data_IF_283372905235
#
_entry.id   IF_283372905235
#
_cell.length_a   1.000
_cell.length_b   1.000
_cell.length_c   1.000
_cell.angle_alpha   90.00
_cell.angle_beta   90.00
_cell.angle_gamma   90.00
#
_symmetry.space_group_name_H-M   'P 1'
#
loop_
_entity.id
_entity.type
_entity.pdbx_description
1 polymer ?
#
# COMPACT_ATOMS: atom_id res chain seq x y z
N UNK A 1 -68.03 35.68 33.35
CA UNK A 1 -68.38 34.83 34.04
C UNK A 1 -67.09 33.29 33.22
N UNK A 2 -66.50 32.96 33.75
CA UNK A 2 -65.43 32.08 32.82
C UNK A 2 -63.92 32.88 33.40
N UNK A 3 -63.35 32.76 34.26
CA UNK A 3 -61.85 33.13 34.81
C UNK A 3 -61.72 32.60 35.92
N UNK A 4 -62.10 31.39 36.50
CA UNK A 4 -61.16 31.06 38.29
C UNK A 4 -61.27 29.50 38.21
N UNK A 5 -60.78 28.62 37.87
CA UNK A 5 -60.17 27.85 37.90
C UNK A 5 -58.92 27.65 38.74
N UNK A 6 -58.84 27.82 39.57
CA UNK A 6 -57.49 27.20 40.29
C UNK A 6 -57.09 25.92 40.51
N UNK A 7 -56.17 25.72 39.42
CA UNK A 7 -56.16 24.12 39.69
C UNK A 7 -54.83 24.12 40.97
N UNK A 8 -56.24 23.18 41.88
CA UNK A 8 -55.13 23.23 43.23
C UNK A 8 -53.77 22.31 42.63
N UNK A 9 -53.01 22.24 43.36
CA UNK A 9 -51.71 21.16 42.92
C UNK A 9 -51.50 20.77 44.11
N UNK A 10 -52.02 19.55 43.27
CA UNK A 10 -51.86 17.70 44.47
C UNK A 10 -50.57 18.05 44.37
N UNK A 11 -50.29 17.71 45.74
CA UNK A 11 -48.59 17.50 45.89
C UNK A 11 -48.12 16.16 45.36
N UNK A 12 -47.89 15.99 43.80
CA UNK A 12 -47.25 15.60 43.41
C UNK A 12 -46.48 14.29 43.84
N UNK A 13 -47.04 13.40 43.99
CA UNK A 13 -45.80 12.06 45.07
C UNK A 13 -44.28 11.93 44.56
N UNK A 14 -43.28 13.04 45.68
CA UNK A 14 -42.08 12.63 44.90
C UNK A 14 -41.28 11.31 44.97
N UNK A 15 -40.92 11.36 43.55
CA UNK A 15 -40.33 10.48 42.71
C UNK A 15 -39.30 10.34 43.70
N UNK A 16 -39.10 8.50 44.12
CA UNK A 16 -37.70 7.88 44.55
C UNK A 16 -36.51 8.34 44.53
N UNK A 17 -36.18 9.08 42.66
CA UNK A 17 -35.23 9.46 42.02
C UNK A 17 -35.23 10.44 42.49
N UNK A 18 -36.33 11.61 42.89
CA UNK A 18 -36.39 13.16 43.54
C UNK A 18 -35.96 13.17 44.85
N UNK A 19 -35.83 12.22 45.70
CA UNK A 19 -35.46 12.16 47.12
C UNK A 19 -34.12 12.00 47.35
N UNK A 20 -33.65 10.38 45.96
CA UNK A 20 -32.37 10.36 46.36
C UNK A 20 -31.52 11.65 45.75
N UNK A 21 -31.99 12.28 44.96
CA UNK A 21 -31.16 13.65 44.05
C UNK A 21 -31.43 14.75 44.63
N UNK A 22 -32.01 14.67 45.58
CA UNK A 22 -31.82 16.11 46.55
C UNK A 22 -31.41 15.60 47.46
N UNK A 23 -31.42 14.19 48.32
CA UNK A 23 -30.08 14.25 49.58
C UNK A 23 -28.94 14.15 48.98
N UNK A 24 -28.59 13.89 48.02
CA UNK A 24 -27.13 13.53 47.38
C UNK A 24 -26.84 15.11 46.92
N UNK A 25 -27.45 16.13 46.08
CA UNK A 25 -27.47 17.43 45.80
C UNK A 25 -27.44 18.64 46.83
N UNK A 26 -28.23 18.25 47.77
CA UNK A 26 -28.02 19.43 48.94
C UNK A 26 -26.46 19.17 50.01
N UNK A 27 -25.97 18.42 50.12
CA UNK A 27 -24.78 18.12 50.40
C UNK A 27 -23.28 18.93 49.69
N UNK A 28 -24.02 19.60 48.08
CA UNK A 28 -23.10 20.22 47.50
C UNK A 28 -23.79 21.67 47.61
N UNK A 29 -25.17 21.94 47.76
CA UNK A 29 -25.79 23.33 47.73
C UNK A 29 -25.86 23.64 49.03
N UNK A 30 -25.98 23.38 49.86
CA UNK A 30 -26.79 23.94 51.29
C UNK A 30 -25.59 23.54 52.09
N UNK A 31 -25.19 24.39 53.34
CA UNK A 31 -24.24 24.39 54.30
C UNK A 31 -22.92 25.13 54.44
N UNK A 32 -22.23 25.48 55.74
CA UNK A 32 -21.10 26.23 55.33
C UNK A 32 -20.13 25.22 54.72
N UNK A 33 -19.98 24.45 54.72
CA UNK A 33 -19.21 23.54 54.15
C UNK A 33 -19.04 23.14 52.82
N UNK A 34 -20.60 23.16 52.06
CA UNK A 34 -20.66 23.10 51.16
C UNK A 34 -19.79 23.50 49.89
N UNK A 35 -18.72 24.54 49.91
CA UNK A 35 -17.96 25.18 48.95
C UNK A 35 -16.32 24.21 48.92
N UNK A 36 -16.43 23.57 50.32
CA UNK A 36 -15.42 22.50 50.61
C UNK A 36 -15.77 21.35 49.72
N UNK A 37 -16.84 20.59 49.92
CA UNK A 37 -17.53 20.12 49.13
C UNK A 37 -17.28 19.87 48.11
N UNK A 38 -17.76 20.94 47.42
CA UNK A 38 -17.44 21.18 45.98
C UNK A 38 -16.26 20.83 45.38
N UNK A 39 -15.09 21.40 46.27
CA UNK A 39 -13.79 21.49 45.71
C UNK A 39 -13.15 19.88 45.52
N UNK A 40 -13.63 19.76 46.62
CA UNK A 40 -12.98 18.70 46.88
C UNK A 40 -13.93 17.12 45.65
N UNK A 41 -15.33 18.10 45.27
CA UNK A 41 -15.69 16.90 44.63
C UNK A 41 -15.06 17.73 43.20
N UNK A 42 -14.72 18.64 42.66
CA UNK A 42 -14.17 19.26 41.37
C UNK A 42 -12.48 18.73 41.38
N UNK A 43 -11.52 18.58 42.62
CA UNK A 43 -10.32 18.10 42.56
C UNK A 43 -10.57 15.89 42.20
N UNK A 44 -11.36 15.50 42.80
CA UNK A 44 -12.08 14.34 42.71
C UNK A 44 -12.51 14.66 40.60
N UNK A 45 -13.49 14.90 40.76
CA UNK A 45 -13.58 14.87 39.04
C UNK A 45 -12.33 15.15 38.00
N UNK A 46 -11.22 16.36 38.66
CA UNK A 46 -9.94 16.20 37.91
C UNK A 46 -9.12 15.23 38.11
N UNK A 47 -8.93 14.30 39.26
CA UNK A 47 -8.05 13.56 39.49
C UNK A 47 -8.47 12.10 38.98
N UNK A 48 -9.61 12.03 38.76
CA UNK A 48 -9.65 10.97 37.75
C UNK A 48 -9.71 10.99 36.13
N UNK A 49 -10.62 12.46 35.52
CA UNK A 49 -9.45 12.74 34.25
C UNK A 49 -8.20 12.62 34.17
N UNK A 50 -7.54 13.15 34.98
CA UNK A 50 -5.74 12.63 34.99
C UNK A 50 -5.71 11.13 34.64
N UNK A 51 -6.31 10.25 35.88
CA UNK A 51 -6.01 8.84 35.96
C UNK A 51 -6.43 8.27 34.58
N UNK A 52 -7.28 8.64 34.18
CA UNK A 52 -8.31 7.87 32.79
C UNK A 52 -7.27 8.59 31.26
N UNK A 53 -6.90 9.80 31.54
CA UNK A 53 -5.62 10.28 30.38
C UNK A 53 -4.55 9.38 30.86
N UNK A 54 -3.77 9.10 32.00
CA UNK A 54 -2.90 8.06 31.80
C UNK A 54 -2.59 6.88 31.81
N UNK A 55 -4.15 6.48 31.93
CA UNK A 55 -3.60 5.15 31.18
C UNK A 55 -4.05 4.90 29.84
N UNK A 56 -4.04 5.99 28.68
CA UNK A 56 -3.63 5.89 27.54
C UNK A 56 -2.17 5.89 27.46
N UNK A 57 -1.44 7.07 28.41
CA UNK A 57 -0.20 7.54 28.18
C UNK A 57 0.64 6.34 28.69
N UNK A 58 0.37 5.74 29.60
CA UNK A 58 0.89 4.26 29.69
C UNK A 58 0.33 3.19 29.08
N UNK A 59 -0.15 3.46 28.06
CA UNK A 59 -0.58 2.38 27.18
C UNK A 59 -0.89 1.02 27.91
N UNK A 60 -1.77 1.37 28.95
CA UNK A 60 -2.87 0.39 29.48
C UNK A 60 -3.91 0.14 28.76
N UNK A 61 -4.46 1.51 28.35
CA UNK A 61 -5.53 1.61 27.36
C UNK A 61 -5.11 1.87 25.96
N UNK A 62 -5.31 1.04 24.75
CA UNK A 62 -4.71 1.31 23.30
C UNK A 62 -5.54 2.66 23.17
N UNK A 63 -5.40 3.69 22.40
CA UNK A 63 -6.32 4.26 21.59
C UNK A 63 -6.52 3.96 20.09
N UNK A 64 -6.94 3.39 19.60
CA UNK A 64 -7.42 2.91 18.21
C UNK A 64 -8.09 4.05 17.80
N UNK A 65 -7.90 4.71 16.21
CA UNK A 65 -8.86 5.40 15.73
C UNK A 65 -10.41 4.26 14.79
N UNK A 66 -10.07 3.30 14.67
CA UNK A 66 -10.90 2.45 14.55
C UNK A 66 -9.94 0.92 15.06
N UNK A 67 -11.20 0.32 14.96
CA UNK A 67 -10.40 -1.45 15.67
C UNK A 67 -10.48 -2.28 13.97
N UNK A 68 -9.79 -3.08 14.11
CA UNK A 68 -9.92 -4.16 12.63
C UNK A 68 -10.99 -5.00 13.13
N UNK A 69 -11.49 -4.40 11.81
CA UNK A 69 -12.39 -5.43 10.78
C UNK A 69 -12.15 -6.66 10.58
N UNK A 70 -12.86 -7.88 11.53
CA UNK A 70 -12.82 -9.02 10.53
C UNK A 70 -13.39 -9.70 9.64
N UNK A 71 -12.69 -9.33 8.69
CA UNK A 71 -12.75 -9.91 7.15
C UNK A 71 -12.09 -11.29 6.64
N UNK A 72 -13.51 -11.22 5.82
CA UNK A 72 -12.70 -12.71 5.32
C UNK A 72 -11.80 -12.85 3.82
N UNK A 73 -10.95 -11.94 3.68
CA UNK A 73 -10.00 -11.66 2.89
C UNK A 73 -9.04 -10.70 2.96
N UNK A 74 -8.03 -11.44 2.41
CA UNK A 74 -6.82 -10.31 2.84
C UNK A 74 -5.97 -10.28 1.21
N UNK A 75 -4.55 -9.14 1.09
CA UNK A 75 -4.14 -9.07 -0.16
C UNK A 75 -2.77 -9.09 0.47
N UNK A 76 -1.99 -9.74 -0.24
CA UNK A 76 -0.47 -9.56 -0.27
C UNK A 76 -0.17 -8.71 -1.91
N UNK A 77 0.97 -7.99 -1.50
CA UNK A 77 0.80 -6.85 -2.21
C UNK A 77 2.79 -7.27 -2.38
N UNK A 78 2.90 -7.31 -3.46
CA UNK A 78 4.61 -7.76 -3.56
C UNK A 78 5.29 -6.76 -4.91
N UNK A 79 6.27 -6.38 -4.32
CA UNK A 79 6.84 -5.50 -5.15
C UNK A 79 8.83 -5.98 -5.20
N UNK A 80 9.10 -7.05 -6.25
CA UNK A 80 10.18 -7.07 -6.36
C UNK A 80 11.45 -6.23 -7.03
N UNK A 81 12.82 -6.47 -6.67
CA UNK A 81 13.43 -5.26 -6.91
C UNK A 81 13.66 -5.15 -8.23
N UNK A 82 14.06 -3.98 -8.46
CA UNK A 82 14.75 -3.69 -10.47
C UNK A 82 15.45 -4.74 -10.96
N UNK A 83 14.95 -4.90 -12.47
CA UNK A 83 15.60 -5.84 -12.84
C UNK A 83 15.09 -7.63 -12.80
N UNK A 84 14.17 -7.86 -11.53
CA UNK A 84 13.61 -8.59 -11.80
C UNK A 84 12.54 -9.21 -13.13
N UNK A 85 12.69 -10.60 -13.56
CA UNK A 85 11.71 -11.13 -14.79
C UNK A 85 10.77 -11.46 -13.85
N UNK A 86 9.24 -11.76 -14.71
CA UNK A 86 8.46 -12.08 -14.34
C UNK A 86 7.81 -13.62 -13.95
N UNK A 87 9.61 -14.60 -14.10
CA UNK A 87 9.33 -15.52 -14.02
C UNK A 87 9.58 -15.85 -12.34
N UNK A 88 10.53 -14.32 -12.11
CA UNK A 88 11.25 -14.59 -10.62
C UNK A 88 9.90 -14.00 -9.65
N UNK A 89 9.29 -13.45 -10.54
CA UNK A 89 7.88 -12.58 -9.32
C UNK A 89 6.78 -13.63 -9.44
N UNK A 90 6.46 -14.69 -10.56
CA UNK A 90 6.20 -15.62 -10.23
C UNK A 90 6.48 -16.74 -9.26
N UNK A 91 7.65 -17.09 -9.24
CA UNK A 91 7.72 -18.17 -8.33
C UNK A 91 8.05 -17.55 -7.13
N UNK A 92 8.01 -16.76 -6.43
CA UNK A 92 8.26 -15.70 -5.32
C UNK A 92 6.54 -15.86 -4.99
N UNK A 93 5.44 -15.71 -5.74
CA UNK A 93 4.27 -15.65 -5.50
C UNK A 93 3.53 -17.25 -5.03
N UNK A 94 4.45 -17.99 -6.10
CA UNK A 94 4.11 -19.49 -5.54
C UNK A 94 4.78 -19.85 -4.10
N UNK A 95 5.93 -20.06 -3.72
CA UNK A 95 6.28 -19.78 -2.67
C UNK A 95 5.63 -19.14 -1.44
N UNK A 96 5.17 -18.10 -1.08
CA UNK A 96 4.25 -17.40 -0.81
C UNK A 96 2.70 -18.64 -0.34
N UNK A 97 2.33 -18.60 -1.68
CA UNK A 97 0.90 -19.26 -2.04
C UNK A 97 1.04 -20.24 -0.73
N UNK A 98 2.42 -21.37 -1.51
CA UNK A 98 2.34 -22.60 -0.67
C UNK A 98 2.50 -21.85 0.85
N UNK A 99 2.77 -21.14 1.29
CA UNK A 99 2.87 -20.74 3.15
C UNK A 99 1.64 -20.37 3.43
N UNK A 100 0.60 -19.91 2.37
CA UNK A 100 -0.60 -19.60 2.65
C UNK A 100 -1.80 -20.74 2.97
N UNK A 101 -1.55 -21.95 2.07
CA UNK A 101 -1.80 -22.80 1.53
C UNK A 101 -1.97 -23.79 2.90
N UNK A 102 -1.54 -23.36 3.80
CA UNK A 102 -0.97 -24.37 5.33
C UNK A 102 -1.94 -23.74 6.51
N UNK A 103 -2.50 -22.58 5.78
CA UNK A 103 -3.32 -21.86 7.24
C UNK A 103 -5.02 -22.81 7.05
N UNK A 104 -5.05 -23.21 8.17
CA UNK A 104 -6.45 -23.88 7.97
C UNK A 104 -7.69 -22.94 7.56
N UNK A 105 -7.48 -21.95 7.96
CA UNK A 105 -8.84 -21.14 8.04
C UNK A 105 -8.55 -20.21 6.22
N UNK A 106 -7.57 -20.53 5.80
CA UNK A 106 -7.50 -20.14 3.98
C UNK A 106 -8.52 -20.80 3.18
N UNK A 107 -9.29 -20.72 2.64
CA UNK A 107 -10.91 -21.42 1.88
C UNK A 107 -9.97 -21.20 0.39
N UNK A 108 -9.29 -19.95 -0.16
CA UNK A 108 -8.60 -20.41 -1.59
C UNK A 108 -8.04 -19.03 -1.69
N UNK A 109 -6.82 -18.96 -2.54
CA UNK A 109 -6.09 -17.50 -2.96
C UNK A 109 -5.60 -17.95 -4.20
N UNK A 110 -5.60 -16.63 -5.38
CA UNK A 110 -5.67 -16.13 -6.56
C UNK A 110 -4.25 -15.36 -6.50
N UNK A 111 -3.25 -16.10 -7.42
CA UNK A 111 -2.14 -15.32 -7.32
C UNK A 111 -1.90 -14.52 -9.27
N UNK A 112 -1.65 -13.36 -9.22
CA UNK A 112 -1.45 -12.42 -10.32
C UNK A 112 -0.29 -11.71 -10.52
N UNK A 113 0.66 -12.33 -11.21
CA UNK A 113 1.87 -12.19 -11.58
C UNK A 113 1.62 -10.68 -12.92
N UNK A 114 2.88 -9.77 -12.33
CA UNK A 114 2.48 -8.97 -13.71
C UNK A 114 1.47 -8.33 -13.48
N UNK A 115 0.68 -8.21 -12.94
CA UNK A 115 -0.38 -7.19 -12.93
C UNK A 115 -0.87 -7.17 -11.11
N UNK A 116 -1.23 -6.06 -11.10
CA UNK A 116 -2.74 -6.26 -9.47
C UNK A 116 -4.00 -7.25 -9.93
N UNK A 117 -4.04 -7.87 -8.95
CA UNK A 117 -5.52 -8.64 -8.42
C UNK A 117 -6.77 -7.80 -8.94
N UNK A 118 -8.11 -8.13 -9.22
CA UNK A 118 -9.34 -7.09 -9.43
C UNK A 118 -9.20 -6.39 -8.19
N UNK A 119 -10.08 -5.05 -8.95
CA UNK A 119 -10.05 -3.89 -8.63
C UNK A 119 -11.13 -4.22 -6.87
N UNK A 120 -10.44 -4.02 -5.85
CA UNK A 120 -11.03 -3.99 -4.63
C UNK A 120 -11.53 -2.32 -4.33
N UNK A 121 -12.36 -2.24 -3.21
CA UNK A 121 -12.42 -1.12 -2.78
C UNK A 121 -11.02 -0.20 -2.28
N UNK A 122 -10.13 -1.34 -1.53
CA UNK A 122 -9.26 -0.57 -1.09
C UNK A 122 -8.23 -0.62 -1.85
N UNK A 123 -8.05 -1.55 -2.62
CA UNK A 123 -6.76 -1.10 -4.40
C UNK A 123 -7.17 0.34 -4.93
N UNK A 124 -8.38 0.28 -4.96
CA UNK A 124 -8.94 1.65 -5.60
C UNK A 124 -8.67 2.89 -5.10
N UNK A 125 -8.91 2.77 -3.62
CA UNK A 125 -8.10 4.03 -2.75
C UNK A 125 -6.23 4.32 -3.03
N UNK A 126 -5.93 2.96 -2.70
CA UNK A 126 -3.91 2.81 -2.52
C UNK A 126 -3.79 1.99 -4.38
N UNK A 127 -4.75 2.49 -4.91
CA UNK A 127 -3.74 2.85 -6.07
C UNK A 127 -3.45 1.64 -6.94
N UNK A 128 -3.77 0.72 -6.44
CA UNK A 128 -2.81 -0.67 -6.47
C UNK A 128 -3.45 -1.17 -8.13
N UNK A 129 -4.67 -0.87 -8.48
CA UNK A 129 -4.98 -1.24 -10.08
C UNK A 129 -4.26 -0.70 -11.37
N UNK A 130 -2.93 0.31 -10.67
CA UNK A 130 -2.31 1.02 -11.60
C UNK A 130 -0.73 0.10 -11.81
N UNK A 131 -0.42 -0.83 -10.81
CA UNK A 131 0.19 -1.58 -11.34
C UNK A 131 1.06 -2.70 -11.69
N UNK A 132 1.46 -2.23 -12.91
CA UNK A 132 1.71 -3.42 -14.29
C UNK A 132 3.16 -3.80 -14.35
N UNK A 133 3.51 -4.86 -14.73
CA UNK A 133 4.57 -5.13 -14.84
C UNK A 133 5.51 -5.93 -14.55
N UNK A 134 6.71 -6.48 -15.02
CA UNK A 134 7.35 -8.07 -14.56
C UNK A 134 7.62 -7.87 -13.05
N UNK A 135 7.98 -6.55 -12.47
CA UNK A 135 8.49 -6.42 -10.54
C UNK A 135 6.86 -6.26 -9.87
N UNK A 136 5.61 -6.84 -10.68
CA UNK A 136 4.71 -6.96 -9.67
C UNK A 136 3.73 -7.65 -9.57
N UNK A 137 3.21 -7.97 -8.57
CA UNK A 137 2.36 -8.91 -8.24
C UNK A 137 1.78 -9.22 -6.97
N UNK A 138 0.21 -9.49 -7.02
CA UNK A 138 -0.47 -9.73 -5.49
C UNK A 138 -1.13 -11.13 -5.66
N UNK A 139 -1.12 -11.79 -4.19
CA UNK A 139 -2.05 -12.71 -3.96
C UNK A 139 -3.23 -12.08 -3.02
N UNK A 140 -4.30 -12.75 -3.92
CA UNK A 140 -5.67 -12.55 -3.09
C UNK A 140 -6.06 -13.81 -2.10
N UNK A 141 -6.11 -13.50 -1.04
CA UNK A 141 -6.36 -14.79 0.10
C UNK A 141 -7.80 -14.88 0.72
N UNK A 142 -8.73 -15.60 0.22
CA UNK A 142 -10.35 -15.23 0.66
C UNK A 142 -10.29 -16.91 2.30
N UNK A 143 -10.75 -16.34 3.31
CA UNK A 143 -10.33 -16.83 4.15
C UNK A 143 -12.12 -17.34 4.57
N UNK A 144 -11.98 -18.29 5.37
CA UNK A 144 -13.39 -19.13 6.14
C UNK A 144 -14.26 -17.51 6.66
N UNK A 145 -15.64 -18.01 6.07
CA UNK A 145 -16.60 -16.81 6.85
C UNK A 145 -15.73 -17.46 8.60
N UNK A 146 -16.41 -15.71 9.09
CA UNK A 146 -16.10 -15.21 10.68
C UNK A 146 -16.47 -16.21 11.49
N UNK A 147 -17.61 -16.73 11.04
CA UNK A 147 -18.57 -17.65 11.85
C UNK A 147 -17.89 -19.20 11.62
N UNK A 148 -17.61 -19.23 10.75
CA UNK A 148 -16.61 -20.81 10.89
C UNK A 148 -14.89 -20.67 11.25
N UNK A 149 -14.39 -19.83 11.78
CA UNK A 149 -13.02 -19.75 12.52
C UNK A 149 -13.19 -19.42 14.10
N UNK A 150 -12.17 -19.44 14.27
CA UNK A 150 -11.78 -19.37 15.70
C UNK A 150 -10.79 -18.23 15.98
N UNK A 151 -10.05 -17.74 14.76
CA UNK A 151 -8.86 -16.79 14.84
C UNK A 151 -9.88 -15.54 14.21
N UNK A 152 -9.64 -14.39 14.38
CA UNK A 152 -9.93 -12.94 13.66
C UNK A 152 -8.99 -13.07 12.37
N UNK A 153 -8.94 -11.88 11.27
CA UNK A 153 -8.33 -11.90 9.98
C UNK A 153 -7.15 -11.17 10.61
N UNK A 154 -7.26 -10.07 11.79
CA UNK A 154 -6.02 -9.92 12.37
C UNK A 154 -4.86 -10.70 12.90
N UNK A 155 -5.26 -11.75 13.22
CA UNK A 155 -4.45 -12.88 13.73
C UNK A 155 -3.88 -13.49 13.35
N UNK A 156 -4.38 -13.88 12.08
CA UNK A 156 -3.79 -14.94 11.09
C UNK A 156 -2.97 -14.00 10.36
N UNK A 157 -3.20 -12.79 9.76
CA UNK A 157 -2.12 -11.80 9.72
C UNK A 157 -0.75 -11.98 10.29
N UNK A 158 -0.88 -11.78 11.25
CA UNK A 158 -0.12 -10.97 12.22
C UNK A 158 1.07 -12.46 12.28
N UNK A 159 0.11 -13.45 12.40
CA UNK A 159 1.15 -14.86 12.73
C UNK A 159 1.72 -15.12 11.27
N UNK A 160 0.81 -14.85 10.52
CA UNK A 160 1.71 -15.23 8.59
C UNK A 160 3.08 -14.35 8.51
N UNK A 161 2.81 -12.91 9.01
CA UNK A 161 3.99 -11.49 8.26
C UNK A 161 5.35 -12.41 8.32
N UNK A 162 5.47 -13.08 9.94
CA UNK A 162 6.96 -13.40 9.79
C UNK A 162 7.45 -14.14 8.94
N UNK A 163 6.51 -15.09 8.74
CA UNK A 163 6.94 -16.23 7.59
C UNK A 163 7.39 -15.48 6.50
N UNK A 164 5.91 -14.84 5.59
CA UNK A 164 6.20 -14.45 4.60
C UNK A 164 7.08 -13.83 4.18
N UNK A 165 7.69 -12.48 5.46
CA UNK A 165 8.79 -11.72 5.09
C UNK A 165 9.82 -12.39 4.91
N UNK A 166 10.26 -13.64 5.78
CA UNK A 166 11.45 -14.38 5.69
C UNK A 166 11.43 -14.78 4.31
N UNK A 167 10.07 -15.45 3.47
CA UNK A 167 10.40 -15.60 2.07
C UNK A 167 10.73 -14.38 1.18
N UNK A 168 10.22 -13.29 1.56
CA UNK A 168 10.24 -12.06 0.73
C UNK A 168 11.96 -11.67 0.79
N UNK A 169 12.38 -11.71 1.85
CA UNK A 169 13.95 -11.36 2.29
C UNK A 169 14.92 -12.59 1.32
N UNK A 170 14.52 -13.66 0.77
CA UNK A 170 15.64 -14.58 -0.17
C UNK A 170 15.34 -14.09 -1.57
N UNK A 171 14.67 -12.94 -2.08
CA UNK A 171 14.25 -12.31 -3.13
C UNK A 171 14.86 -10.63 -2.99
N UNK A 172 14.85 -10.37 -1.50
CA UNK A 172 14.62 -8.90 -1.54
C UNK A 172 13.73 -8.14 -1.68
N UNK A 173 12.61 -9.07 -1.95
CA UNK A 173 11.33 -8.45 -2.28
C UNK A 173 10.68 -7.51 -0.97
N UNK A 174 9.93 -6.66 -1.74
CA UNK A 174 8.71 -5.93 -0.70
C UNK A 174 7.25 -6.63 -0.63
N UNK A 175 7.04 -7.36 0.68
CA UNK A 175 5.69 -8.12 0.47
C UNK A 175 5.07 -7.21 2.15
N UNK A 176 3.56 -6.46 1.51
CA UNK A 176 2.89 -6.19 2.16
C UNK A 176 1.79 -6.99 2.54
N UNK A 177 1.10 -6.95 3.75
CA UNK A 177 0.43 -7.76 4.09
C UNK A 177 -1.07 -6.70 4.10
N UNK A 178 -1.90 -6.33 3.33
CA UNK A 178 -3.30 -5.42 3.61
C UNK A 178 -4.11 -6.31 4.05
N UNK A 179 -5.02 -6.31 4.71
CA UNK A 179 -5.67 -5.81 5.27
C UNK A 179 -7.05 -5.07 5.26
N UNK A 180 -8.28 -4.92 4.60
CA UNK A 180 -9.42 -4.48 4.70
C UNK A 180 -9.61 -3.85 6.03
N UNK A 181 -9.31 -2.19 5.44
CA UNK A 181 -9.50 -1.04 6.90
C UNK A 181 -11.23 -0.87 6.61
N UNK A 182 -10.88 -0.66 8.27
CA UNK A 182 -12.25 -0.50 9.11
C UNK A 182 -12.54 0.59 8.87
N UNK A 183 -13.65 1.15 7.90
CA UNK A 183 -14.13 2.60 7.56
C UNK A 183 -13.75 3.08 6.52
N UNK A 184 -13.17 4.54 6.13
CA UNK A 184 -13.19 4.94 4.87
C UNK A 184 -11.59 4.78 4.54
N UNK A 185 -11.27 3.97 3.72
CA UNK A 185 -9.84 3.73 2.95
C UNK A 185 -9.12 4.57 2.96
N UNK A 186 -7.85 4.97 3.30
CA UNK A 186 -6.71 5.99 3.59
C UNK A 186 -5.57 5.10 2.45
N UNK A 187 -4.52 5.83 1.79
CA UNK A 187 -3.51 5.86 1.11
C UNK A 187 -2.73 4.50 1.85
N UNK A 188 -2.87 4.98 3.43
CA UNK A 188 -1.96 4.48 3.96
C UNK A 188 -2.27 4.62 5.66
N UNK A 189 -2.13 3.57 6.48
CA UNK A 189 -2.16 4.42 8.20
C UNK A 189 -1.48 4.82 8.58
N UNK A 190 -0.17 5.32 8.11
CA UNK A 190 0.89 6.49 8.35
C UNK A 190 1.11 7.13 6.94
N UNK A 191 0.69 7.88 6.76
CA UNK A 191 1.24 8.76 5.47
C UNK A 191 1.92 9.92 5.70
N UNK A 192 3.34 10.14 5.61
CA UNK A 192 3.76 11.42 5.63
C UNK A 192 4.27 11.70 4.42
N UNK A 193 4.02 13.49 3.90
CA UNK A 193 4.21 13.92 2.69
C UNK A 193 5.53 14.70 2.98
N UNK A 194 6.27 14.46 2.13
CA UNK A 194 7.31 15.29 2.04
C UNK A 194 7.03 16.32 0.94
N UNK A 195 6.67 17.95 1.47
CA UNK A 195 6.91 18.45 0.13
C UNK A 195 8.06 19.76 0.53
N UNK A 196 8.73 20.33 -0.77
CA UNK A 196 9.86 21.60 -0.78
C UNK A 196 9.99 21.62 -2.18
N UNK A 197 10.65 22.92 -2.13
CA UNK A 197 11.11 23.53 -3.29
C UNK A 197 12.27 22.99 -4.52
N UNK A 198 12.83 22.15 -3.61
CA UNK A 198 13.66 21.19 -4.42
C UNK A 198 13.37 19.70 -4.34
N UNK A 199 13.11 19.09 -5.08
CA UNK A 199 12.61 17.69 -5.35
C UNK A 199 13.85 16.66 -4.67
N UNK A 200 15.18 16.85 -4.99
CA UNK A 200 16.27 15.80 -4.46
C UNK A 200 16.30 16.09 -3.03
N UNK A 201 16.33 17.38 -2.93
CA UNK A 201 16.41 17.14 -1.25
C UNK A 201 15.03 16.61 -0.33
N UNK A 202 13.76 16.53 -1.16
CA UNK A 202 13.20 16.08 -0.41
C UNK A 202 12.91 14.65 -0.29
N UNK A 203 13.48 13.97 -1.50
CA UNK A 203 13.70 12.51 -1.75
C UNK A 203 15.25 12.19 -0.52
N UNK A 204 15.67 12.85 -0.58
CA UNK A 204 16.52 12.31 0.47
C UNK A 204 15.93 12.49 2.28
N UNK A 205 15.14 13.40 2.13
CA UNK A 205 14.16 13.71 3.59
C UNK A 205 13.31 12.63 3.67
N UNK A 206 12.84 12.19 2.67
CA UNK A 206 12.07 11.00 2.32
C UNK A 206 12.60 10.12 2.87
N UNK A 207 14.16 9.36 2.48
CA UNK A 207 14.72 8.23 2.48
C UNK A 207 14.82 8.64 4.02
N UNK A 208 15.43 9.46 4.63
CA UNK A 208 15.62 9.38 6.00
C UNK A 208 14.43 9.18 7.20
N UNK A 209 13.58 9.35 6.53
CA UNK A 209 11.90 9.35 7.58
C UNK A 209 12.24 7.39 7.37
N UNK A 210 11.92 7.24 6.02
CA UNK A 210 11.89 6.03 5.60
C UNK A 210 12.78 4.84 6.63
N UNK A 211 14.12 5.53 6.69
CA UNK A 211 15.20 4.57 7.25
C UNK A 211 14.90 4.54 8.70
N UNK A 212 13.82 5.75 9.28
CA UNK A 212 14.01 5.81 10.94
C UNK A 212 12.54 5.61 11.22
N UNK A 213 11.73 5.24 10.77
CA UNK A 213 10.65 4.43 10.84
C UNK A 213 10.78 3.34 10.26
N UNK A 214 11.84 2.77 9.64
CA UNK A 214 11.98 1.23 9.71
C UNK A 214 13.04 0.51 10.99
N UNK A 215 13.30 1.68 11.79
CA UNK A 215 14.20 1.32 13.22
C UNK A 215 12.98 1.08 14.54
N UNK A 216 11.83 1.97 14.28
CA UNK A 216 10.84 2.11 15.09
C UNK A 216 9.29 0.95 15.03
N UNK A 217 9.48 0.27 16.51
CA UNK A 217 9.07 -1.18 16.64
C UNK A 217 7.46 -0.40 16.38
N UNK A 218 6.75 -1.66 15.98
CA UNK A 218 5.59 -1.76 15.63
C UNK A 218 5.41 -1.19 14.32
N UNK A 219 5.62 -0.42 13.16
CA UNK A 219 6.06 0.01 11.94
C UNK A 219 6.18 -0.95 10.86
N UNK A 220 5.28 -1.45 10.21
CA UNK A 220 5.89 -2.41 8.91
C UNK A 220 5.82 -2.00 7.88
N UNK A 221 5.76 -2.64 6.49
CA UNK A 221 4.95 -2.50 5.38
C UNK A 221 5.53 -0.69 4.65
N UNK A 222 6.97 -0.30 5.29
CA UNK A 222 7.43 0.86 4.44
C UNK A 222 8.01 1.12 3.62
N UNK A 223 7.12 2.01 2.66
CA UNK A 223 7.52 2.26 1.65
C UNK A 223 7.78 3.34 1.15
N UNK A 224 8.25 4.08 0.28
CA UNK A 224 8.26 4.95 -0.49
C UNK A 224 8.43 5.59 -1.99
N UNK A 225 7.75 6.92 -2.24
CA UNK A 225 7.52 6.90 -3.79
C UNK A 225 8.93 7.29 -4.22
N UNK A 226 9.97 7.52 -3.78
CA UNK A 226 11.35 7.48 -4.49
C UNK A 226 11.31 6.11 -5.20
N UNK A 227 11.50 6.47 -6.61
CA UNK A 227 11.73 5.50 -7.28
C UNK A 227 13.24 5.31 -7.52
N UNK A 228 13.82 3.74 -7.21
CA UNK A 228 14.86 3.29 -7.71
C UNK A 228 15.83 3.82 -8.76
N UNK A 229 17.48 4.42 -8.10
CA UNK A 229 17.78 5.08 -8.90
C UNK A 229 18.14 4.25 -9.95
N UNK A 230 17.50 3.72 -11.35
CA UNK A 230 18.00 2.29 -12.09
C UNK A 230 18.46 2.94 -13.39
N UNK A 231 19.12 2.55 -14.28
CA UNK A 231 20.30 2.70 -15.50
C UNK A 231 19.15 2.02 -16.12
N UNK A 232 18.73 2.28 -17.37
CA UNK A 232 18.01 2.20 -18.46
C UNK A 232 19.29 2.16 -19.76
N UNK A 233 18.87 1.11 -20.84
CA UNK A 233 19.20 1.10 -21.97
C UNK A 233 18.63 1.82 -22.80
N UNK A 234 19.12 2.84 -23.41
CA UNK A 234 18.12 3.53 -24.83
C UNK A 234 18.94 3.11 -26.45
N UNK A 235 18.35 2.55 -26.81
CA UNK A 235 18.10 2.39 -28.17
C UNK A 235 18.18 3.82 -28.99
N UNK A 236 19.28 4.77 -29.35
CA UNK A 236 19.07 5.70 -30.26
C UNK A 236 19.49 5.25 -31.92
N UNK A 237 18.40 5.61 -32.23
CA UNK A 237 18.57 5.23 -34.03
C UNK A 237 19.19 6.85 -34.46
N UNK A 238 20.25 6.38 -35.38
CA UNK A 238 21.58 7.46 -36.91
C UNK A 238 20.42 7.72 -37.70
N UNK A 239 19.19 8.94 -37.19
CA UNK A 239 18.60 9.04 -38.31
C UNK A 239 18.60 9.40 -40.05
N UNK A 240 19.83 10.01 -39.93
CA UNK A 240 20.68 10.08 -40.73
C UNK A 240 21.16 9.42 -41.55
N UNK A 241 21.96 8.41 -41.02
CA UNK A 241 22.45 6.98 -41.73
C UNK A 241 21.22 6.51 -41.72
N UNK A 242 19.94 5.90 -41.21
CA UNK A 242 19.12 5.47 -41.51
C UNK A 242 18.97 5.58 -43.30
N UNK A 243 18.25 7.10 -42.92
CA UNK A 243 18.07 7.93 -44.67
C UNK A 243 19.32 7.53 -45.68
N UNK A 244 19.85 8.07 -45.20
CA UNK A 244 21.20 7.14 -46.45
C UNK A 244 21.33 5.61 -46.83
N UNK A 245 21.19 4.89 -45.84
CA UNK A 245 20.67 3.36 -46.32
C UNK A 245 19.46 2.73 -46.75
N UNK A 246 18.29 4.11 -46.59
CA UNK A 246 17.02 3.58 -47.55
C UNK A 246 16.28 2.53 -46.32
N UNK A 247 16.72 3.11 -45.09
CA UNK A 247 16.01 2.13 -43.83
C UNK A 247 14.99 3.28 -43.26
N UNK A 248 13.82 2.88 -43.12
CA UNK A 248 12.47 3.45 -42.54
C UNK A 248 13.04 3.37 -41.27
N UNK A 249 12.88 4.41 -39.85
CA UNK A 249 12.68 4.73 -38.34
C UNK A 249 11.60 3.39 -38.36
N UNK A 250 10.74 3.26 -38.73
CA UNK A 250 9.48 2.72 -38.67
C UNK A 250 9.97 0.93 -38.51
N UNK A 251 10.70 0.64 -39.49
CA UNK A 251 11.24 -0.69 -39.72
C UNK A 251 12.11 -0.80 -38.67
N UNK A 252 12.91 -0.30 -38.78
CA UNK A 252 13.85 -0.42 -37.26
C UNK A 252 13.23 -0.72 -35.77
N UNK A 253 12.18 0.37 -35.36
CA UNK A 253 11.24 0.22 -34.63
C UNK A 253 10.16 -1.14 -34.64
N UNK A 254 10.00 -1.59 -35.18
CA UNK A 254 8.94 -2.63 -35.82
C UNK A 254 10.15 -3.84 -35.11
N UNK A 255 10.74 -3.99 -35.75
CA UNK A 255 12.23 -5.15 -35.63
C UNK A 255 12.42 -5.02 -34.14
N UNK A 256 12.59 -4.51 -33.65
CA UNK A 256 13.19 -4.44 -32.18
C UNK A 256 12.39 -4.71 -31.62
N UNK A 257 11.12 -4.02 -31.78
CA UNK A 257 9.60 -4.19 -30.87
C UNK A 257 9.38 -5.83 -31.03
N UNK A 258 9.66 -6.52 -32.00
CA UNK A 258 8.66 -7.99 -32.37
C UNK A 258 10.44 -8.52 -31.97
N UNK A 259 11.56 -8.32 -31.83
CA UNK A 259 12.83 -9.07 -31.18
C UNK A 259 12.47 -8.99 -29.15
N UNK A 260 12.17 -8.01 -28.87
CA UNK A 260 12.24 -8.17 -27.57
C UNK A 260 10.57 -8.23 -27.23
N UNK A 261 9.52 -7.36 -27.26
CA UNK A 261 8.18 -7.74 -26.72
C UNK A 261 7.40 -8.94 -27.60
N UNK A 262 7.84 -8.95 -28.64
CA UNK A 262 7.39 -9.93 -29.51
C UNK A 262 5.63 -9.37 -30.41
N UNK A 263 5.63 -9.80 -31.51
CA UNK A 263 4.45 -9.36 -32.38
C UNK A 263 3.53 -10.56 -32.68
N UNK A 264 2.31 -10.32 -32.65
CA UNK A 264 1.14 -11.37 -32.62
C UNK A 264 0.96 -11.39 -34.71
N UNK A 265 2.00 -12.57 -35.08
CA UNK A 265 1.65 -12.39 -36.93
C UNK A 265 0.70 -13.50 -37.42
N UNK A 266 0.13 -13.56 -36.62
CA UNK A 266 -1.31 -14.86 -37.27
C UNK A 266 -2.19 -14.92 -35.84
N UNK A 267 -2.93 -15.54 -36.18
CA UNK A 267 -4.15 -16.36 -35.24
C UNK A 267 -4.17 -17.96 -36.08
N UNK A 268 -4.12 -18.78 -34.86
CA UNK A 268 -4.63 -20.37 -34.74
C UNK A 268 -6.27 -19.98 -34.58
N UNK A 269 -6.88 -20.53 -35.59
CA UNK A 269 -8.69 -20.84 -35.23
C UNK A 269 -8.66 -21.79 -34.81
N UNK A 270 -9.26 -22.10 -33.72
CA UNK A 270 -9.43 -23.28 -32.73
C UNK A 270 -11.15 -23.32 -32.67
N UNK A 271 -11.97 -23.90 -33.16
CA UNK A 271 -13.28 -24.63 -32.45
C UNK A 271 -13.73 -24.86 -31.11
N UNK A 272 -12.23 -24.91 -30.49
CA UNK A 272 -12.85 -25.39 -28.74
C UNK A 272 -12.19 -24.39 -28.11
N UNK A 273 -11.91 -23.11 -28.87
CA UNK A 273 -11.51 -21.87 -28.16
C UNK A 273 -12.26 -21.01 -28.03
N UNK A 274 -12.65 -20.24 -27.11
CA UNK A 274 -13.35 -19.12 -27.32
C UNK A 274 -12.77 -17.62 -27.73
N UNK A 275 -11.64 -17.52 -27.89
CA UNK A 275 -10.33 -16.80 -28.12
C UNK A 275 -9.51 -17.42 -29.29
N UNK A 276 -9.35 -16.16 -29.96
CA UNK A 276 -8.01 -16.81 -31.22
C UNK A 276 -7.27 -16.76 -30.82
N UNK A 277 -6.33 -17.87 -30.36
CA UNK A 277 -4.61 -18.32 -30.10
C UNK A 277 -3.46 -17.51 -30.98
N UNK A 278 -3.09 -15.95 -30.22
CA UNK A 278 -2.13 -15.75 -31.26
C UNK A 278 -0.46 -16.29 -31.45
N UNK A 279 -0.57 -16.75 -32.82
CA UNK A 279 0.97 -16.98 -33.36
C UNK A 279 1.65 -16.06 -32.80
N UNK A 280 2.63 -15.89 -31.94
CA UNK A 280 3.61 -15.07 -31.48
C UNK A 280 4.69 -15.16 -32.08
N UNK A 281 5.29 -13.75 -32.89
CA UNK A 281 6.61 -14.38 -33.43
C UNK A 281 7.58 -13.42 -31.73
N UNK A 282 8.89 -13.78 -31.25
CA UNK A 282 9.51 -13.03 -30.71
C UNK A 282 10.91 -13.96 -30.50
N UNK A 283 11.95 -13.29 -30.03
CA UNK A 283 13.21 -13.93 -29.83
C UNK A 283 12.91 -14.65 -28.51
N UNK A 284 13.83 -15.94 -28.33
CA UNK A 284 14.09 -16.59 -26.82
C UNK A 284 14.44 -15.91 -26.03
N UNK A 285 13.92 -15.68 -24.48
CA UNK A 285 14.36 -14.63 -23.57
C UNK A 285 15.60 -14.73 -23.54
N UNK A 286 16.70 -15.82 -23.40
CA UNK A 286 18.16 -15.77 -23.21
C UNK A 286 18.98 -15.19 -24.37
N UNK A 287 18.09 -15.00 -25.71
CA UNK A 287 18.52 -14.13 -26.69
C UNK A 287 18.24 -12.56 -26.70
N UNK A 288 17.27 -12.62 -25.77
CA UNK A 288 16.87 -10.91 -25.57
C UNK A 288 17.65 -10.31 -24.05
N UNK A 289 18.29 -11.09 -23.61
CA UNK A 289 19.39 -10.44 -22.63
C UNK A 289 20.61 -9.87 -23.02
N UNK A 290 21.46 -10.71 -24.81
CA UNK A 290 22.00 -10.45 -24.95
C UNK A 290 22.32 -9.04 -26.45
N UNK A 291 22.40 -8.04 -25.55
CA UNK A 291 22.21 -6.97 -26.77
C UNK A 291 23.09 -7.08 -28.03
N UNK A 292 23.84 -7.09 -28.00
CA UNK A 292 24.93 -8.12 -29.13
C UNK A 292 23.88 -8.68 -30.28
N UNK A 293 23.44 -9.84 -29.46
CA UNK A 293 22.73 -10.47 -30.50
C UNK A 293 21.63 -9.66 -31.38
N UNK A 294 20.86 -8.73 -30.07
CA UNK A 294 19.66 -8.14 -30.73
C UNK A 294 20.59 -6.90 -32.08
N UNK A 295 21.57 -6.30 -32.07
CA UNK A 295 21.90 -5.33 -32.52
C UNK A 295 22.73 -6.18 -33.78
N UNK A 296 22.48 -7.79 -33.92
CA UNK A 296 23.13 -8.45 -35.31
C UNK A 296 21.54 -8.63 -36.04
N UNK A 297 20.50 -8.48 -35.76
CA UNK A 297 19.07 -8.51 -36.56
C UNK A 297 19.67 -7.12 -37.39
N UNK A 298 18.81 -8.01 -38.74
CA UNK A 298 19.15 -7.21 -39.95
C UNK A 298 17.51 -6.58 -40.00
N UNK A 299 17.44 -5.36 -40.88
CA UNK A 299 16.22 -4.37 -41.11
C UNK A 299 16.34 -4.35 -42.74
N UNK A 300 15.57 -4.64 -43.53
CA UNK A 300 15.54 -4.88 -44.96
C UNK A 300 14.81 -2.98 -45.35
N UNK A 301 16.13 -2.80 -46.04
CA UNK A 301 16.21 -1.26 -47.09
C UNK A 301 15.10 -0.91 -48.05
N UNK A 302 14.76 -0.22 -48.50
CA UNK A 302 14.35 -0.10 -49.29
C UNK A 302 14.89 -0.32 -51.09
N UNK A 303 16.19 -0.46 -50.95
CA UNK A 303 17.00 -1.05 -51.88
C UNK A 303 16.57 -2.72 -51.87
N UNK A 304 16.32 -3.84 -50.49
CA UNK A 304 16.18 -4.96 -50.70
C UNK A 304 17.53 -4.93 -50.04
N UNK A 305 18.09 -4.33 -49.86
CA UNK A 305 19.70 -4.83 -48.44
C UNK A 305 19.27 -4.87 -47.83
N UNK A 306 19.94 -5.90 -47.16
CA UNK A 306 19.82 -6.48 -45.57
C UNK A 306 20.21 -5.68 -45.13
N UNK A 307 20.60 -4.81 -43.90
CA UNK A 307 21.41 -4.16 -43.49
C UNK A 307 21.22 -4.09 -41.27
N UNK A 308 22.28 -3.99 -40.70
CA UNK A 308 22.17 -4.69 -39.33
C UNK A 308 21.95 -3.45 -38.48
N UNK A 309 21.25 -3.77 -37.58
CA UNK A 309 20.97 -2.55 -36.53
C UNK A 309 21.77 -2.16 -35.88
N UNK A 310 23.50 -2.80 -35.52
CA UNK A 310 24.57 -2.25 -35.51
C UNK A 310 24.97 -0.90 -36.45
N UNK A 311 24.38 -0.72 -37.19
CA UNK A 311 24.77 -0.07 -38.45
C UNK A 311 23.80 1.54 -38.26
N UNK A 312 22.89 1.14 -37.22
CA UNK A 312 21.50 2.07 -37.58
C UNK A 312 21.23 2.52 -36.08
N UNK A 313 21.72 1.95 -35.37
CA UNK A 313 21.49 2.23 -33.83
C UNK A 313 22.16 2.08 -32.17
N UNK A 314 22.66 2.99 -31.78
CA UNK A 314 23.80 2.62 -30.80
C UNK A 314 22.76 2.51 -29.59
N UNK A 315 23.95 2.00 -28.62
CA UNK A 315 23.27 1.77 -27.46
C UNK A 315 23.29 3.29 -26.12
N UNK A 316 22.69 3.70 -25.63
CA UNK A 316 23.08 4.63 -24.22
C UNK A 316 22.19 4.29 -22.86
N UNK A 317 23.64 4.64 -22.15
CA UNK A 317 22.81 4.72 -20.39
C UNK A 317 22.58 5.60 -20.36
N UNK A 318 21.04 5.87 -19.61
CA UNK A 318 20.88 7.02 -19.50
C UNK A 318 19.57 6.56 -17.69
N UNK A 319 19.92 7.30 -16.87
CA UNK A 319 19.17 7.26 -15.94
C UNK A 319 17.32 6.92 -16.09
N UNK A 320 16.55 6.23 -15.28
CA UNK A 320 15.36 6.10 -15.84
C UNK A 320 14.57 7.26 -15.39
N UNK A 321 13.89 8.33 -15.88
CA UNK A 321 12.90 9.07 -15.72
C UNK A 321 11.59 8.65 -14.58
N UNK A 322 11.81 9.07 -13.62
CA UNK A 322 10.89 8.59 -12.66
C UNK A 322 9.76 9.69 -12.39
N UNK A 323 8.55 9.00 -11.92
CA UNK A 323 7.58 9.55 -12.21
C UNK A 323 7.49 11.03 -10.73
N UNK A 324 7.15 11.72 -10.92
CA UNK A 324 6.98 12.99 -9.78
C UNK A 324 5.44 13.14 -9.73
N UNK A 325 5.41 12.67 -8.24
CA UNK A 325 4.55 13.21 -7.74
C UNK A 325 3.88 14.44 -7.43
N UNK A 326 2.60 15.12 -7.49
CA UNK A 326 2.10 16.27 -7.28
C UNK A 326 0.86 16.52 -6.52
N UNK A 327 0.89 17.52 -5.09
CA UNK A 327 -0.27 17.51 -4.94
C UNK A 327 -0.28 19.08 -4.61
N UNK A 328 -1.57 19.43 -4.72
CA UNK A 328 -1.70 20.96 -4.50
C UNK A 328 -0.71 22.14 -5.54
N UNK A 329 -0.44 21.21 -6.54
CA UNK A 329 0.57 22.07 -7.81
C UNK A 329 2.28 21.78 -7.21
N UNK A 330 2.31 21.34 -5.87
CA UNK A 330 3.46 21.46 -5.15
C UNK A 330 4.32 19.53 -5.48
N UNK A 331 5.70 19.55 -6.02
CA UNK A 331 6.38 18.15 -5.57
C UNK A 331 6.32 17.45 -4.80
N UNK A 332 5.66 16.29 -4.30
CA UNK A 332 5.64 15.68 -3.16
C UNK A 332 6.41 14.56 -3.11
N UNK A 333 6.71 13.96 -1.70
CA UNK A 333 7.24 12.91 -1.70
C UNK A 333 6.62 11.96 -0.99
N UNK A 334 5.60 10.61 -0.95
CA UNK A 334 5.22 9.84 -0.13
C UNK A 334 6.09 9.16 0.60
N UNK A 335 5.54 9.06 2.29
CA UNK A 335 6.62 7.73 2.59
C UNK A 335 5.31 7.23 3.50
N UNK A 336 4.89 5.87 3.09
CA UNK A 336 4.00 5.49 3.71
C UNK A 336 4.31 4.24 4.20
N UNK A 337 3.27 3.76 5.79
CA UNK A 337 3.91 2.67 6.24
C UNK A 337 2.35 1.91 7.21
N UNK A 338 2.68 0.68 7.33
CA UNK A 338 1.59 0.10 8.32
C UNK A 338 2.03 0.13 9.36
N UNK A 339 1.06 -0.66 10.43
CA UNK A 339 1.29 -0.90 11.81
C UNK A 339 0.96 -2.16 11.93
N UNK A 340 1.96 -3.27 12.78
CA UNK A 340 1.62 -4.42 12.97
C UNK A 340 2.55 -4.75 14.26
N UNK A 341 1.83 -5.19 15.89
CA UNK A 341 2.23 -5.41 17.28
C UNK A 341 1.00 -5.44 18.24
N UNK A 342 2.08 -5.21 19.11
CA UNK A 342 0.97 -5.26 20.31
C UNK A 342 0.49 -4.26 20.81
N UNK A 343 0.42 -2.93 20.22
CA UNK A 343 -0.39 -1.81 20.31
C UNK A 343 -1.20 -1.39 19.27
N UNK A 344 -0.49 -2.13 17.88
CA UNK A 344 -1.46 -1.49 16.66
C UNK A 344 -2.07 -0.69 16.64
N UNK A 345 -1.50 0.70 16.76
CA UNK A 345 -2.15 1.90 16.53
C UNK A 345 -1.56 2.94 15.98
N UNK A 346 -2.19 3.23 14.86
CA UNK A 346 -1.55 4.75 13.88
C UNK A 346 -0.93 5.88 14.75
N UNK A 347 -1.19 6.18 15.82
CA UNK A 347 -1.58 7.16 16.71
C UNK A 347 0.08 7.46 17.58
N UNK A 348 0.11 5.90 18.01
CA UNK A 348 1.48 5.74 18.72
C UNK A 348 2.31 5.72 17.77
N UNK A 349 2.52 4.90 16.39
CA UNK A 349 4.09 5.17 15.54
C UNK A 349 4.01 6.50 15.58
N UNK A 350 3.03 7.09 14.75
CA UNK A 350 2.88 8.57 14.38
C UNK A 350 3.63 9.00 15.73
N UNK A 351 3.68 9.38 16.56
CA UNK A 351 4.33 10.40 17.86
C UNK A 351 5.61 9.65 18.13
N UNK A 352 6.04 8.21 18.00
CA UNK A 352 6.87 7.74 18.15
C UNK A 352 8.20 8.34 16.72
N UNK A 353 7.67 8.77 15.67
CA UNK A 353 8.23 9.23 14.22
C UNK A 353 8.64 10.76 14.40
N UNK A 354 7.40 11.27 15.09
CA UNK A 354 7.35 12.48 15.06
C UNK A 354 8.18 12.77 16.14
N UNK A 355 8.29 12.77 17.63
CA UNK A 355 9.44 12.77 18.30
C UNK A 355 10.97 12.32 17.70
N UNK A 356 11.19 11.79 16.51
CA UNK A 356 12.73 11.58 16.10
C UNK A 356 12.54 12.89 14.90
N UNK A 357 11.31 13.66 14.66
CA UNK A 357 11.69 14.23 13.51
C UNK A 357 12.93 15.80 13.88
N UNK A 358 12.44 15.92 14.99
CA UNK A 358 13.39 17.15 15.47
C UNK A 358 14.74 17.31 15.14
N UNK A 359 15.40 16.48 14.33
CA UNK A 359 16.62 16.11 13.93
C UNK A 359 16.89 16.37 12.04
N UNK A 360 15.69 16.38 11.79
CA UNK A 360 15.91 16.65 10.32
C UNK A 360 15.29 17.46 9.78
#
# INVERSE_FOLDING_TARGET
KLLNKQHAHEPEKESKLNIISNKVMSRFIVGQQATNKRKALWIGILSLLMLSASLAVFKLVVLKMLPNDNKSELQLVVDMPEGSSLEQTNALLGELAAKVDLVPEVLNYQAYAGTSAPVTFNGLVRQYFLRQGPLVGDLQINLLDKHERNRKSHDITLALRPELQNIAQKYKASVKVVEVPPGPPVMAPLLAEVYGPDYENSKQIATQLAARMQKTDGIVDIDTSVAANVMREILKIDQARAVRLGVSQQAITQTLMTAIDGADVSYLQDEQSRYAKSIRLRLPVSAQVDMDRILQLSVKANTGQMIALSELVSVQNEPWDAAIYHKDLMPVVYVSADEAGQYDSPLYGMFDVVGQLADI
#
